data_IF_851638785631
#
_entry.id   IF_851638785631
#
_cell.length_a   1.000
_cell.length_b   1.000
_cell.length_c   1.000
_cell.angle_alpha   90.00
_cell.angle_beta   90.00
_cell.angle_gamma   90.00
#
_symmetry.space_group_name_H-M   'P 1'
#
loop_
_entity.id
_entity.type
_entity.pdbx_description
1 polymer ?
#
# COMPACT_ATOMS: atom_id res chain seq x y z
N UNK A 1 -18.27 65.13 -33.64
CA UNK A 1 -17.81 64.48 -32.80
C UNK A 1 -18.13 62.76 -32.43
N UNK A 2 -19.73 62.54 -32.23
CA UNK A 2 -20.10 61.71 -31.73
C UNK A 2 -20.27 59.94 -33.13
N UNK A 3 -19.98 60.47 -34.23
CA UNK A 3 -19.73 59.37 -35.17
C UNK A 3 -18.49 58.94 -35.20
N UNK A 4 -17.50 59.70 -34.82
CA UNK A 4 -15.85 59.05 -34.71
C UNK A 4 -16.12 58.23 -33.33
N UNK A 5 -16.73 58.48 -32.09
CA UNK A 5 -16.40 57.68 -31.58
C UNK A 5 -17.00 56.73 -31.33
N UNK A 6 -17.95 56.51 -32.25
CA UNK A 6 -19.21 54.74 -32.00
C UNK A 6 -17.71 54.42 -33.18
N UNK A 7 -17.67 55.04 -34.43
CA UNK A 7 -16.36 54.24 -35.14
C UNK A 7 -14.97 53.65 -34.68
N UNK A 8 -14.26 54.53 -33.99
CA UNK A 8 -13.54 54.18 -32.77
C UNK A 8 -13.90 52.77 -31.75
N UNK A 9 -15.02 52.58 -31.12
CA UNK A 9 -15.26 51.98 -30.74
C UNK A 9 -15.60 50.21 -31.01
N UNK A 10 -16.44 50.45 -32.44
CA UNK A 10 -16.46 49.36 -33.46
C UNK A 10 -14.87 48.79 -33.60
N UNK A 11 -13.97 49.10 -34.07
CA UNK A 11 -12.76 48.99 -34.83
C UNK A 11 -12.29 48.48 -33.12
N UNK A 12 -11.64 48.92 -31.79
CA UNK A 12 -11.64 48.44 -30.89
C UNK A 12 -11.97 47.12 -30.24
N UNK A 13 -13.45 46.40 -30.63
CA UNK A 13 -13.95 45.85 -30.72
C UNK A 13 -13.88 44.52 -31.57
N UNK A 14 -13.30 44.79 -32.64
CA UNK A 14 -12.99 43.61 -33.85
C UNK A 14 -11.75 42.99 -33.63
N UNK A 15 -10.62 44.05 -33.48
CA UNK A 15 -9.06 43.69 -33.04
C UNK A 15 -8.93 42.51 -32.47
N UNK A 16 -10.09 42.48 -31.09
CA UNK A 16 -9.30 40.88 -30.33
C UNK A 16 -10.00 39.76 -30.86
N UNK A 17 -10.98 39.79 -31.61
CA UNK A 17 -11.64 38.72 -32.11
C UNK A 17 -10.63 38.25 -33.55
N UNK A 18 -10.13 39.21 -34.08
CA UNK A 18 -9.27 38.60 -35.15
C UNK A 18 -7.93 38.17 -34.75
N UNK A 19 -7.40 38.52 -33.53
CA UNK A 19 -5.68 37.74 -33.13
C UNK A 19 -6.11 36.62 -32.74
N UNK A 20 -7.60 35.93 -31.89
CA UNK A 20 -7.89 34.71 -31.58
C UNK A 20 -7.75 33.73 -32.84
N UNK A 21 -8.33 34.33 -33.63
CA UNK A 21 -8.70 33.72 -35.26
C UNK A 21 -7.45 32.76 -35.36
N UNK A 22 -6.42 34.12 -35.91
CA UNK A 22 -5.21 34.00 -36.06
C UNK A 22 -4.35 32.99 -35.41
N UNK A 23 -4.72 33.43 -34.03
CA UNK A 23 -3.43 32.21 -33.33
C UNK A 23 -4.10 30.63 -32.99
N UNK A 24 -4.95 30.38 -33.15
CA UNK A 24 -5.91 29.22 -33.47
C UNK A 24 -5.39 28.72 -34.42
N UNK A 25 -5.31 29.12 -35.72
CA UNK A 25 -4.60 28.62 -37.31
C UNK A 25 -3.63 28.88 -37.14
N UNK A 26 -2.69 29.28 -36.66
CA UNK A 26 -1.37 29.15 -36.68
C UNK A 26 -0.71 27.82 -35.53
N UNK A 27 -1.63 28.10 -34.03
CA UNK A 27 -1.18 26.66 -33.18
C UNK A 27 -1.51 25.34 -34.32
N UNK A 28 -2.92 25.68 -34.74
CA UNK A 28 -2.84 24.26 -35.40
C UNK A 28 -1.84 23.45 -36.75
N UNK A 29 -1.58 24.30 -37.19
CA UNK A 29 -0.29 24.57 -38.17
C UNK A 29 0.32 23.66 -37.34
N UNK A 30 0.90 24.78 -36.15
CA UNK A 30 2.35 23.97 -35.78
C UNK A 30 1.73 22.67 -34.97
N UNK A 31 0.69 22.37 -34.39
CA UNK A 31 1.22 20.97 -34.21
C UNK A 31 0.83 19.93 -35.04
N UNK A 32 0.29 20.15 -36.23
CA UNK A 32 0.27 19.62 -37.58
C UNK A 32 1.87 19.06 -38.06
N UNK A 33 2.27 20.25 -37.87
CA UNK A 33 3.77 20.14 -37.92
C UNK A 33 4.44 19.06 -36.74
N UNK A 34 3.98 19.00 -35.76
CA UNK A 34 4.68 17.52 -34.71
C UNK A 34 5.22 18.74 -33.33
N UNK A 35 5.07 19.93 -33.44
CA UNK A 35 5.33 20.12 -32.27
C UNK A 35 4.45 20.37 -31.13
N UNK A 36 5.80 19.40 -30.22
CA UNK A 36 4.63 18.78 -28.85
C UNK A 36 3.96 20.09 -27.92
N UNK A 37 4.70 20.73 -27.86
CA UNK A 37 3.86 22.04 -26.98
C UNK A 37 2.58 22.50 -27.70
N UNK A 38 2.43 22.93 -29.09
CA UNK A 38 1.12 23.47 -29.93
C UNK A 38 0.76 22.10 -29.86
N UNK A 39 0.97 21.26 -29.53
CA UNK A 39 -0.16 20.14 -29.53
C UNK A 39 -1.04 19.80 -28.26
N UNK A 40 -0.25 20.24 -27.27
CA UNK A 40 -0.60 19.88 -25.61
C UNK A 40 -1.59 21.68 -25.69
N UNK A 41 -1.24 22.61 -26.08
CA UNK A 41 -1.40 24.20 -26.43
C UNK A 41 -3.26 23.75 -26.99
N UNK A 42 -3.32 22.96 -28.26
CA UNK A 42 -4.51 23.08 -29.14
C UNK A 42 -5.11 21.91 -28.45
N UNK A 43 -4.88 20.95 -27.51
CA UNK A 43 -6.00 20.05 -26.62
C UNK A 43 -6.32 20.75 -25.37
N UNK A 44 -5.66 21.84 -24.56
CA UNK A 44 -5.97 22.49 -23.83
C UNK A 44 -7.04 23.55 -24.12
N UNK A 45 -7.22 24.48 -25.64
CA UNK A 45 -8.39 24.62 -26.36
C UNK A 45 -9.10 23.70 -26.30
N UNK A 46 -9.34 22.35 -26.87
CA UNK A 46 -10.25 21.99 -26.78
C UNK A 46 -10.93 21.41 -25.71
N UNK A 47 -10.58 21.34 -24.72
CA UNK A 47 -10.78 21.27 -23.52
C UNK A 47 -11.61 22.35 -22.86
N UNK A 48 -11.15 23.59 -22.85
CA UNK A 48 -11.77 24.64 -22.89
C UNK A 48 -12.97 24.76 -23.62
N UNK A 49 -13.15 24.47 -24.90
CA UNK A 49 -14.35 24.54 -25.78
C UNK A 49 -15.55 23.17 -25.54
N UNK A 50 -15.25 21.94 -24.63
CA UNK A 50 -15.78 20.96 -25.22
C UNK A 50 -17.51 21.10 -23.88
N UNK A 51 -18.40 21.13 -25.06
CA UNK A 51 -19.58 20.65 -24.99
C UNK A 51 -20.42 19.71 -25.32
N UNK A 52 -19.76 19.16 -26.19
CA UNK A 52 -19.87 17.59 -26.88
C UNK A 52 -19.00 16.29 -27.20
N UNK A 53 -19.05 15.11 -27.45
CA UNK A 53 -18.31 14.42 -27.13
C UNK A 53 -17.40 14.11 -28.41
N UNK A 54 -17.57 14.93 -29.33
CA UNK A 54 -16.57 14.39 -30.36
C UNK A 54 -15.44 15.91 -30.18
N UNK A 55 -15.33 16.96 -29.19
CA UNK A 55 -14.21 17.85 -28.74
C UNK A 55 -13.68 16.73 -27.92
N UNK A 56 -13.76 15.72 -26.88
CA UNK A 56 -13.25 15.22 -26.37
C UNK A 56 -12.00 13.77 -26.86
N UNK A 57 -12.81 13.56 -28.15
CA UNK A 57 -11.71 12.63 -28.92
C UNK A 57 -10.64 13.66 -29.47
N UNK A 58 -11.01 14.78 -30.00
CA UNK A 58 -9.62 15.42 -30.69
C UNK A 58 -8.90 16.21 -29.36
N UNK A 59 -9.27 15.99 -28.31
CA UNK A 59 -8.37 16.51 -27.12
C UNK A 59 -7.36 15.49 -26.93
N UNK A 60 -8.19 14.07 -26.36
CA UNK A 60 -7.62 12.66 -26.25
C UNK A 60 -6.15 12.85 -27.66
N UNK A 61 -6.31 12.81 -28.88
CA UNK A 61 -5.68 12.47 -29.42
C UNK A 61 -4.46 13.73 -29.23
N UNK A 62 -4.88 15.21 -29.62
CA UNK A 62 -3.39 15.65 -29.23
C UNK A 62 -2.88 15.98 -28.34
N UNK A 63 -3.41 15.11 -26.90
CA UNK A 63 -2.18 15.14 -25.91
C UNK A 63 -1.52 13.76 -26.27
N UNK A 64 -2.12 12.55 -26.96
CA UNK A 64 -1.75 11.42 -27.09
C UNK A 64 -0.23 11.69 -27.99
N UNK A 65 -0.67 12.70 -28.84
CA UNK A 65 0.36 13.09 -30.24
C UNK A 65 1.74 13.63 -29.12
N UNK A 66 1.37 14.84 -27.94
CA UNK A 66 2.32 15.64 -27.33
C UNK A 66 3.07 14.54 -25.86
N UNK A 67 2.45 13.46 -25.87
CA UNK A 67 2.73 12.48 -24.65
C UNK A 67 3.67 11.48 -25.52
N UNK A 68 3.78 11.71 -26.29
CA UNK A 68 4.57 10.73 -27.36
C UNK A 68 5.69 11.16 -27.48
N UNK A 69 5.81 12.31 -27.72
CA UNK A 69 7.40 13.16 -27.79
C UNK A 69 7.86 13.34 -26.44
N UNK A 70 6.84 12.78 -25.07
CA UNK A 70 7.77 13.22 -23.83
C UNK A 70 7.13 14.33 -23.35
N UNK A 71 6.01 14.82 -23.50
CA UNK A 71 5.72 16.48 -23.28
C UNK A 71 5.12 15.68 -21.40
N UNK A 72 5.28 16.06 -21.00
CA UNK A 72 5.43 15.90 -19.25
C UNK A 72 3.72 16.12 -18.74
N UNK A 73 3.51 17.55 -19.39
CA UNK A 73 2.12 17.92 -18.70
C UNK A 73 0.74 17.29 -19.50
N UNK A 74 1.41 16.39 -20.76
CA UNK A 74 0.20 15.89 -21.22
C UNK A 74 0.04 14.25 -21.09
N UNK A 75 1.31 13.61 -20.76
CA UNK A 75 0.93 12.65 -19.84
C UNK A 75 0.03 12.78 -18.96
N UNK A 76 0.64 13.75 -18.18
CA UNK A 76 -0.10 13.40 -16.97
C UNK A 76 -1.57 13.95 -17.07
N UNK A 77 -1.86 14.88 -18.06
CA UNK A 77 -3.43 14.72 -18.04
C UNK A 77 -4.15 13.50 -18.87
N UNK A 78 -3.18 12.63 -19.79
CA UNK A 78 -3.48 11.06 -20.19
C UNK A 78 -3.84 10.35 -18.96
N UNK A 79 -3.21 10.31 -18.04
CA UNK A 79 -2.95 9.68 -16.74
C UNK A 79 -4.05 10.08 -15.69
N UNK A 80 -4.75 11.43 -15.88
CA UNK A 80 -5.92 11.39 -14.86
C UNK A 80 -6.91 11.61 -15.79
N UNK A 81 -6.92 11.02 -16.64
CA UNK A 81 -8.21 10.82 -17.92
C UNK A 81 -8.36 9.42 -17.64
N UNK A 82 -7.42 8.23 -17.59
CA UNK A 82 -7.58 7.21 -17.55
C UNK A 82 -7.98 7.10 -16.14
N UNK A 83 -6.86 7.22 -14.66
CA UNK A 83 -8.09 7.16 -13.74
C UNK A 83 -8.85 7.77 -13.59
N UNK A 84 -9.54 8.39 -13.79
CA UNK A 84 -10.95 8.71 -13.92
C UNK A 84 -11.48 7.76 -13.68
N UNK A 85 -11.97 6.90 -14.61
CA UNK A 85 -12.59 5.57 -14.78
C UNK A 85 -12.10 4.30 -14.23
N UNK A 86 -11.61 4.28 -12.99
CA UNK A 86 -10.28 3.07 -12.06
C UNK A 86 -11.36 1.68 -12.31
N UNK A 87 -12.34 1.73 -13.08
CA UNK A 87 -13.26 0.41 -12.81
C UNK A 87 -12.98 -0.06 -13.99
N UNK A 88 -12.18 0.73 -15.56
CA UNK A 88 -11.61 -0.15 -16.42
C UNK A 88 -10.36 -0.91 -16.35
N UNK A 89 -10.30 -1.72 -17.03
CA UNK A 89 -8.55 -2.85 -17.00
C UNK A 89 -8.10 -1.58 -18.09
N UNK A 90 -8.92 -1.51 -18.75
CA UNK A 90 -7.59 -0.93 -20.15
C UNK A 90 -6.99 0.59 -20.13
N UNK A 91 -8.11 1.31 -19.25
CA UNK A 91 -7.89 2.45 -18.69
C UNK A 91 -6.71 2.62 -17.58
N UNK A 92 -6.39 1.56 -16.79
CA UNK A 92 -5.47 1.54 -15.76
C UNK A 92 -4.10 0.83 -16.42
N UNK A 93 -4.42 -0.04 -17.05
CA UNK A 93 -3.27 -0.38 -18.39
C UNK A 93 -2.64 1.14 -18.77
N UNK A 94 -3.14 2.02 -19.76
CA UNK A 94 -2.82 2.94 -20.26
C UNK A 94 -2.05 3.90 -18.92
N UNK A 95 -3.16 4.71 -17.76
CA UNK A 95 -2.95 5.29 -17.16
C UNK A 95 -0.71 4.73 -16.45
N UNK A 96 -0.90 3.19 -16.04
CA UNK A 96 -0.08 2.69 -15.54
C UNK A 96 1.35 2.86 -16.85
N UNK A 97 0.99 2.96 -18.10
CA UNK A 97 2.14 2.83 -19.15
C UNK A 97 2.52 4.60 -19.16
N UNK A 98 1.48 5.72 -19.40
CA UNK A 98 2.16 6.86 -18.74
C UNK A 98 2.90 7.14 -17.54
N UNK A 99 2.32 6.78 -16.56
CA UNK A 99 3.14 6.85 -15.49
C UNK A 99 4.36 6.12 -15.21
N UNK A 100 4.55 5.07 -16.10
CA UNK A 100 5.79 4.21 -16.47
C UNK A 100 6.82 5.54 -16.92
N UNK A 101 6.80 5.81 -18.03
CA UNK A 101 6.61 6.85 -18.86
C UNK A 101 7.19 8.23 -17.86
N UNK A 102 6.27 8.67 -17.21
CA UNK A 102 6.76 9.83 -16.45
C UNK A 102 8.16 9.65 -15.31
N UNK A 103 7.90 8.76 -14.53
CA UNK A 103 8.74 8.08 -13.66
C UNK A 103 10.02 7.57 -14.23
N UNK A 104 10.33 7.46 -16.07
CA UNK A 104 11.68 7.69 -16.36
C UNK A 104 11.89 9.04 -16.69
N UNK A 105 11.23 9.74 -16.60
CA UNK A 105 11.60 11.05 -17.02
C UNK A 105 12.14 11.59 -15.64
N UNK A 106 12.05 11.40 -14.31
CA UNK A 106 11.94 11.73 -13.66
C UNK A 106 11.12 12.46 -12.11
N UNK A 107 9.66 12.15 -12.92
CA UNK A 107 8.76 12.39 -12.50
C UNK A 107 8.50 11.48 -11.29
N UNK A 108 8.59 12.00 -9.55
CA UNK A 108 8.84 10.80 -8.60
C UNK A 108 7.15 10.63 -8.08
N UNK A 109 6.64 11.72 -8.18
CA UNK A 109 5.60 11.44 -7.83
C UNK A 109 4.06 10.24 -8.99
N UNK A 110 5.02 10.49 -9.76
CA UNK A 110 4.38 9.12 -10.74
C UNK A 110 4.56 7.41 -10.44
N UNK A 111 5.68 7.59 -9.27
CA UNK A 111 6.44 6.55 -9.00
C UNK A 111 5.33 5.93 -7.71
N UNK A 112 4.94 6.87 -6.96
CA UNK A 112 4.05 7.27 -5.30
C UNK A 112 2.39 6.27 -6.45
N UNK A 113 1.86 7.53 -7.58
CA UNK A 113 1.06 7.01 -7.99
C UNK A 113 0.83 5.03 -8.35
N UNK A 114 1.57 4.79 -9.22
CA UNK A 114 1.76 3.59 -9.61
C UNK A 114 1.64 2.54 -8.15
N UNK A 115 2.33 3.40 -6.58
CA UNK A 115 2.86 2.08 -5.59
C UNK A 115 1.05 2.17 -5.21
N UNK A 116 0.44 3.07 -5.39
CA UNK A 116 -1.04 3.20 -4.39
C UNK A 116 -1.70 2.44 -5.31
N UNK A 117 -1.43 2.66 -6.71
CA UNK A 117 -2.67 1.89 -7.73
C UNK A 117 -2.19 0.19 -7.50
N UNK A 118 -1.10 -0.08 -7.22
CA UNK A 118 -0.78 -2.30 -6.87
C UNK A 118 -1.48 -1.97 -5.36
N UNK A 119 -1.22 -0.70 -4.82
CA UNK A 119 -1.62 -1.37 -3.24
C UNK A 119 -3.48 -1.26 -2.92
N UNK A 120 -4.11 -0.57 -3.83
CA UNK A 120 -5.50 -0.98 -3.89
C UNK A 120 -6.04 -2.34 -4.67
N UNK A 121 -5.01 -3.11 -5.34
CA UNK A 121 -5.18 -4.58 -5.72
C UNK A 121 -6.29 -4.87 -6.93
N UNK A 122 -6.54 -4.30 -7.54
CA UNK A 122 -7.52 -4.27 -8.96
C UNK A 122 -6.62 -3.79 -10.05
N UNK A 123 -6.87 -4.45 -11.13
CA UNK A 123 -6.80 -5.83 -11.16
C UNK A 123 -5.69 -6.44 -11.17
N UNK A 124 -4.95 -6.34 -10.52
CA UNK A 124 -2.90 -6.53 -10.86
C UNK A 124 -2.81 -7.74 -9.73
N UNK A 125 -2.10 -8.80 -10.34
CA UNK A 125 -2.11 -10.24 -9.47
C UNK A 125 -0.13 -9.36 -8.64
N UNK A 126 -0.23 -9.83 -7.22
CA UNK A 126 1.40 -9.88 -6.19
C UNK A 126 1.60 -7.83 -6.39
N UNK A 127 0.43 -7.52 -5.62
CA UNK A 127 -0.17 -6.36 -5.17
C UNK A 127 1.00 -5.30 -4.49
N UNK A 128 0.81 -6.12 -3.39
CA UNK A 128 1.78 -5.80 -2.44
C UNK A 128 3.50 -5.96 -2.64
N UNK A 129 4.28 -6.71 -3.53
CA UNK A 129 5.32 -6.22 -3.70
C UNK A 129 6.02 -5.20 -4.70
N UNK A 130 4.88 -5.40 -5.58
CA UNK A 130 5.16 -3.83 -6.73
C UNK A 130 4.97 -2.62 -6.03
N UNK A 131 3.95 -2.68 -5.33
CA UNK A 131 3.47 -1.48 -4.33
C UNK A 131 5.40 -1.08 -3.78
N UNK A 132 5.68 -1.90 -2.94
CA UNK A 132 6.51 -2.07 -2.39
C UNK A 132 7.83 -1.40 -2.86
N UNK A 133 8.15 -1.67 -4.15
CA UNK A 133 9.15 -1.44 -5.25
C UNK A 133 9.19 -0.33 -5.35
N UNK A 134 8.09 0.49 -5.93
CA UNK A 134 7.89 1.74 -6.80
C UNK A 134 7.60 2.78 -5.75
N UNK A 135 7.86 2.56 -4.27
CA UNK A 135 7.86 3.38 -3.13
C UNK A 135 9.21 3.80 -2.62
N UNK A 136 9.88 2.29 -2.92
CA UNK A 136 10.99 2.18 -2.51
C UNK A 136 12.00 2.96 -3.20
N UNK A 137 11.42 3.01 -4.66
CA UNK A 137 12.19 3.35 -5.68
C UNK A 137 12.47 4.77 -5.78
N UNK A 138 11.57 5.66 -4.86
CA UNK A 138 11.48 6.90 -4.51
C UNK A 138 11.81 7.47 -3.40
N UNK A 139 11.98 6.74 -2.21
CA UNK A 139 11.74 7.15 -0.71
C UNK A 139 12.96 7.90 -0.33
N UNK A 140 13.93 8.01 -0.87
CA UNK A 140 15.27 8.98 -0.83
C UNK A 140 15.06 10.52 -0.94
N UNK A 141 13.84 10.43 -2.46
CA UNK A 141 13.15 12.11 -2.58
C UNK A 141 12.16 12.44 -2.21
N UNK A 142 11.34 11.44 -1.52
CA UNK A 142 9.69 11.66 -1.41
C UNK A 142 9.43 11.18 -0.39
N UNK A 143 9.77 12.21 1.03
CA UNK A 143 9.09 11.96 1.88
C UNK A 143 7.55 11.17 2.26
N UNK A 144 6.89 11.22 1.79
CA UNK A 144 5.43 11.03 1.20
C UNK A 144 5.62 9.38 0.71
N UNK A 145 6.71 9.03 0.02
CA UNK A 145 6.64 7.38 -0.56
C UNK A 145 7.41 6.60 0.58
N UNK A 146 8.34 7.16 1.66
CA UNK A 146 8.94 6.61 2.58
C UNK A 146 8.02 6.30 3.66
N UNK A 147 6.50 7.45 3.82
CA UNK A 147 5.68 6.99 4.84
C UNK A 147 4.74 5.98 4.64
N UNK A 148 4.61 5.85 3.02
CA UNK A 148 3.53 4.68 2.12
C UNK A 148 4.45 3.49 2.14
N UNK A 149 5.83 3.86 2.27
CA UNK A 149 6.64 2.09 2.06
C UNK A 149 6.73 1.91 3.33
N UNK A 150 6.81 2.77 4.56
CA UNK A 150 6.88 2.20 6.37
C UNK A 150 5.51 1.48 6.70
N UNK A 151 4.35 2.46 6.32
CA UNK A 151 3.16 1.73 6.40
C UNK A 151 3.08 0.25 5.80
N UNK A 152 3.07 0.24 4.68
CA UNK A 152 3.43 -1.42 3.98
C UNK A 152 4.13 -2.34 4.48
N UNK A 153 5.52 -2.03 4.87
CA UNK A 153 6.20 -3.05 5.65
C UNK A 153 5.99 -3.44 7.11
N UNK A 154 4.84 -2.02 8.07
CA UNK A 154 4.66 -2.44 9.26
C UNK A 154 2.89 -4.07 8.59
N UNK A 155 2.22 -3.68 7.98
CA UNK A 155 1.29 -4.01 7.81
C UNK A 155 1.27 -5.38 7.21
N UNK A 156 2.73 -5.40 6.31
CA UNK A 156 2.95 -7.02 6.06
C UNK A 156 3.62 -7.79 7.21
N UNK A 157 4.48 -7.52 8.45
CA UNK A 157 4.53 -7.37 9.18
C UNK A 157 3.59 -8.16 10.21
N UNK A 158 2.40 -7.14 10.73
CA UNK A 158 1.31 -7.47 11.17
C UNK A 158 0.30 -8.59 10.71
N UNK A 159 0.22 -9.01 9.30
CA UNK A 159 -0.15 -9.96 8.68
C UNK A 159 0.49 -11.07 9.07
N UNK A 160 1.89 -11.49 9.20
CA UNK A 160 2.63 -12.36 9.53
C UNK A 160 2.59 -12.74 10.76
N UNK A 161 2.78 -11.83 11.31
CA UNK A 161 2.47 -12.00 12.64
C UNK A 161 0.89 -12.58 13.39
N UNK A 162 -0.11 -12.35 12.60
CA UNK A 162 -1.55 -12.62 12.93
C UNK A 162 -1.11 -14.21 12.67
N UNK A 163 -0.66 -14.58 11.46
CA UNK A 163 -0.17 -15.93 10.84
C UNK A 163 0.37 -16.51 11.92
N UNK A 164 1.26 -16.01 12.16
CA UNK A 164 2.00 -17.29 13.73
C UNK A 164 1.33 -17.21 14.73
N UNK A 165 0.75 -16.23 15.21
CA UNK A 165 -0.27 -16.48 16.27
C UNK A 165 -1.43 -17.77 15.85
N UNK A 166 -2.05 -17.53 14.73
CA UNK A 166 -3.15 -18.39 14.23
C UNK A 166 -2.53 -19.71 14.36
N UNK A 167 -1.40 -20.14 13.98
CA UNK A 167 -0.80 -20.98 13.69
C UNK A 167 -0.54 -21.73 15.29
N UNK A 168 -0.31 -20.85 16.50
CA UNK A 168 0.16 -21.60 17.09
C UNK A 168 -1.01 -21.63 18.37
N UNK A 169 -2.17 -20.99 18.00
CA UNK A 169 -3.52 -21.09 18.83
C UNK A 169 -4.19 -22.82 18.41
N UNK A 170 -4.28 -22.84 16.61
CA UNK A 170 -4.38 -23.98 16.27
C UNK A 170 -3.86 -24.84 17.08
N UNK A 171 -2.07 -25.17 17.01
CA UNK A 171 -1.85 -26.20 17.69
C UNK A 171 -2.14 -26.19 19.62
N UNK A 172 -2.09 -25.16 19.58
CA UNK A 172 -2.72 -25.26 21.29
C UNK A 172 -4.11 -26.44 21.25
N UNK A 173 -4.70 -25.43 20.91
CA UNK A 173 -6.19 -26.25 20.78
C UNK A 173 -6.11 -27.66 19.83
N UNK A 174 -5.52 -28.33 19.46
CA UNK A 174 -4.79 -29.30 18.94
C UNK A 174 -4.32 -30.13 20.12
N UNK A 175 -3.71 -29.63 20.73
CA UNK A 175 -2.58 -30.21 22.05
C UNK A 175 -3.80 -30.36 23.23
N UNK A 176 -4.79 -29.66 23.68
CA UNK A 176 -5.88 -29.82 24.77
C UNK A 176 -6.53 -30.45 24.90
N UNK A 177 -6.93 -31.43 23.33
CA UNK A 177 -7.58 -32.26 23.08
C UNK A 177 -6.98 -33.85 24.09
N UNK A 178 -7.20 -34.50 24.81
CA UNK A 178 -6.92 -35.35 26.13
C UNK A 178 -6.01 -36.09 25.25
N UNK A 179 -5.01 -36.66 25.82
CA UNK A 179 -4.83 -38.89 25.15
C UNK A 179 -6.11 -38.93 24.84
N UNK A 180 -5.84 -39.81 23.70
CA UNK A 180 -7.75 -40.96 23.25
C UNK A 180 -7.93 -41.60 24.59
N UNK A 181 -9.13 -41.74 25.09
CA UNK A 181 -9.73 -42.22 26.12
C UNK A 181 -9.15 -43.92 25.84
N UNK A 182 -8.40 -44.17 27.58
CA UNK A 182 -7.81 -45.71 27.80
C UNK A 182 -9.01 -46.62 27.20
N UNK A 183 -9.13 -47.00 26.36
CA UNK A 183 -10.38 -48.12 26.34
C UNK A 183 -10.64 -49.07 27.63
N UNK A 184 -11.32 -49.37 28.00
CA UNK A 184 -11.36 -50.36 28.90
C UNK A 184 -11.21 -51.35 28.90
N UNK A 185 -10.54 -52.14 29.45
CA UNK A 185 -10.31 -53.91 29.19
C UNK A 185 -11.60 -54.26 29.02
N UNK A 186 -11.96 -54.74 28.25
CA UNK A 186 -12.87 -55.61 27.82
C UNK A 186 -12.60 -56.92 26.99
N UNK A 187 -12.90 -57.72 27.71
CA UNK A 187 -13.19 -59.37 27.60
C UNK A 187 -12.71 -59.60 25.08
N UNK A 188 -11.89 -60.43 25.11
CA UNK A 188 -11.31 -61.06 24.09
C UNK A 188 -12.43 -62.30 23.91
N UNK A 189 -13.22 -62.63 23.28
CA UNK A 189 -14.00 -63.49 22.69
C UNK A 189 -13.46 -63.26 20.95
N UNK A 190 -12.78 -64.13 20.39
CA UNK A 190 -12.86 -63.65 18.69
C UNK A 190 -14.39 -64.43 18.08
N UNK A 191 -14.79 -64.18 17.30
CA UNK A 191 -15.55 -64.58 15.89
C UNK A 191 -13.99 -64.74 15.09
N UNK A 192 -14.26 -65.82 13.95
CA UNK A 192 -13.38 -65.81 12.93
C UNK A 192 -13.40 -65.00 11.66
N UNK A 193 -12.65 -65.29 10.78
CA UNK A 193 -12.68 -64.32 9.45
C UNK A 193 -13.36 -64.74 8.03
N UNK A 194 -13.33 -64.15 7.01
CA UNK A 194 -13.62 -63.92 5.71
C UNK A 194 -13.91 -62.86 5.11
N UNK A 195 -13.50 -62.22 3.91
CA UNK A 195 -12.67 -62.68 2.90
C UNK A 195 -13.30 -61.20 2.08
N UNK A 196 -12.23 -60.49 1.01
CA UNK A 196 -12.19 -59.61 0.25
C UNK A 196 -11.20 -59.66 -1.03
N UNK A 197 -10.72 -60.82 -1.56
CA UNK A 197 -10.23 -61.22 -2.45
C UNK A 197 -9.90 -59.60 -3.22
N UNK A 198 -8.38 -59.53 -4.05
CA UNK A 198 -8.74 -59.40 -5.33
C UNK A 198 -7.17 -59.85 -5.96
N UNK A 199 -7.15 -60.68 -6.88
CA UNK A 199 -5.45 -61.43 -6.66
C UNK A 199 -4.68 -60.06 -7.61
N UNK A 200 -5.22 -59.08 -8.36
CA UNK A 200 -4.66 -58.10 -9.06
C UNK A 200 -3.29 -57.21 -8.60
N UNK A 201 -3.74 -57.07 -7.24
CA UNK A 201 -3.66 -56.05 -6.43
C UNK A 201 -2.20 -56.58 -6.04
N UNK A 202 -1.88 -57.56 -5.72
CA UNK A 202 -0.91 -58.29 -4.63
C UNK A 202 0.54 -58.50 -5.91
N UNK A 203 -0.21 -58.82 -7.39
CA UNK A 203 0.63 -58.51 -8.23
C UNK A 203 1.41 -57.39 -8.26
N UNK A 204 0.57 -56.43 -8.73
CA UNK A 204 1.31 -54.81 -9.00
C UNK A 204 2.09 -55.16 -7.98
N UNK A 205 1.51 -54.85 -6.14
CA UNK A 205 2.28 -54.67 -5.35
C UNK A 205 3.94 -55.23 -5.60
N UNK A 206 3.90 -56.66 -5.86
CA UNK A 206 5.49 -57.36 -5.75
C UNK A 206 6.10 -56.76 -6.74
N UNK A 207 5.29 -56.46 -8.06
CA UNK A 207 6.28 -56.08 -9.39
C UNK A 207 6.69 -54.27 -9.10
N UNK A 208 6.09 -53.98 -8.32
CA UNK A 208 6.80 -52.56 -7.61
C UNK A 208 7.93 -52.56 -6.68
N UNK A 209 7.47 -53.95 -6.19
CA UNK A 209 8.64 -54.03 -4.67
C UNK A 209 9.88 -54.41 -5.33
N UNK A 210 9.91 -55.30 -6.28
CA UNK A 210 10.79 -55.62 -7.46
C UNK A 210 11.83 -55.24 -7.84
N UNK A 211 10.73 -53.84 -8.49
CA UNK A 211 11.17 -52.66 -9.42
C UNK A 211 11.86 -51.92 -8.75
N UNK A 212 11.61 -51.69 -7.25
CA UNK A 212 12.68 -50.88 -6.73
C UNK A 212 13.58 -51.35 -5.66
N UNK A 213 13.71 -52.67 -5.60
CA UNK A 213 14.58 -53.59 -5.36
C UNK A 213 15.84 -53.72 -6.14
N UNK A 214 15.36 -53.93 -7.45
CA UNK A 214 16.09 -54.13 -8.84
C UNK A 214 16.99 -52.74 -9.02
N UNK A 215 16.26 -51.56 -8.61
CA UNK A 215 16.65 -50.12 -8.91
C UNK A 215 17.61 -49.86 -7.91
N UNK A 216 17.50 -50.13 -6.92
CA UNK A 216 18.47 -49.93 -5.39
C UNK A 216 19.65 -50.94 -5.58
N UNK A 217 19.62 -52.51 -6.32
CA UNK A 217 20.42 -53.06 -6.39
C UNK A 217 21.49 -52.86 -7.38
N UNK A 218 20.75 -52.13 -8.79
CA UNK A 218 21.96 -51.99 -9.73
C UNK A 218 22.66 -50.31 -9.52
N UNK A 219 22.08 -49.45 -8.73
CA UNK A 219 22.26 -48.53 -7.81
C UNK A 219 23.39 -48.56 -7.02
N UNK A 220 23.42 -49.60 -6.29
CA UNK A 220 24.42 -50.01 -5.31
C UNK A 220 25.54 -50.93 -5.81
N UNK A 221 25.40 -51.25 -7.49
CA UNK A 221 26.36 -52.06 -7.90
C UNK A 221 27.39 -51.20 -8.74
N UNK A 222 26.82 -50.00 -8.66
CA UNK A 222 27.23 -48.47 -10.23
C UNK A 222 28.31 -47.97 -9.28
N UNK A 223 28.14 -47.91 -7.91
CA UNK A 223 29.67 -47.86 -7.25
C UNK A 223 30.84 -48.12 -7.02
N UNK A 224 32.04 -48.16 -7.54
CA UNK A 224 32.96 -48.65 -7.07
C UNK A 224 33.15 -47.67 -5.62
N UNK A 225 33.67 -48.66 -4.62
CA UNK A 225 34.02 -48.45 -3.20
C UNK A 225 35.21 -47.00 -3.70
N UNK A 226 34.69 -46.27 -3.08
CA UNK A 226 35.61 -45.05 -2.91
C UNK A 226 36.35 -44.96 -1.15
N UNK A 227 37.15 -44.04 -0.83
CA UNK A 227 38.46 -44.62 0.17
C UNK A 227 37.90 -43.35 1.13
N UNK A 228 37.97 -44.11 2.36
CA UNK A 228 37.21 -43.03 3.90
C UNK A 228 37.94 -41.28 3.38
N UNK A 229 36.97 -40.69 4.52
CA UNK A 229 36.91 -39.59 4.82
C UNK A 229 37.22 -38.28 3.58
N UNK A 230 36.22 -37.16 3.52
CA UNK A 230 36.24 -36.41 5.39
C UNK A 230 34.88 -35.66 5.28
N UNK A 231 33.93 -36.01 6.34
CA UNK A 231 32.47 -35.74 6.88
C UNK A 231 33.10 -34.43 7.91
N UNK A 232 34.25 -34.49 8.76
CA UNK A 232 33.66 -33.39 9.81
C UNK A 232 33.96 -32.07 9.02
N UNK A 233 33.93 -31.88 7.46
CA UNK A 233 33.90 -30.39 7.22
C UNK A 233 32.56 -30.00 7.04
N UNK A 234 31.26 -30.71 6.53
CA UNK A 234 30.27 -30.32 6.47
C UNK A 234 29.44 -29.68 7.81
N UNK A 235 29.68 -31.12 8.40
CA UNK A 235 29.19 -30.62 10.18
C UNK A 235 29.63 -29.50 10.60
N UNK A 236 31.48 -29.02 10.89
CA UNK A 236 31.76 -27.81 10.91
C UNK A 236 31.04 -26.58 10.43
N UNK A 237 30.60 -26.60 9.33
CA UNK A 237 30.35 -25.52 8.14
C UNK A 237 28.58 -25.33 8.56
N UNK A 238 27.91 -26.39 9.23
CA UNK A 238 26.91 -26.28 10.07
C UNK A 238 26.72 -25.59 10.80
N UNK A 239 27.24 -26.11 11.51
CA UNK A 239 27.40 -25.49 12.95
C UNK A 239 28.30 -23.62 12.56
N UNK A 240 29.33 -23.49 12.47
CA UNK A 240 29.32 -22.03 12.00
C UNK A 240 28.04 -21.18 11.37
N UNK A 241 27.48 -21.55 10.44
CA UNK A 241 26.34 -20.99 10.34
C UNK A 241 25.00 -20.91 11.17
N UNK A 242 25.23 -21.78 11.66
CA UNK A 242 24.10 -22.06 13.32
C UNK A 242 24.54 -20.71 14.13
N UNK A 243 25.61 -20.73 14.18
CA UNK A 243 26.52 -19.66 15.07
C UNK A 243 26.08 -17.79 14.58
N UNK A 244 26.14 -18.27 13.14
CA UNK A 244 26.35 -17.11 12.62
C UNK A 244 24.70 -16.08 12.60
N UNK A 245 23.74 -16.85 12.37
CA UNK A 245 22.40 -17.02 12.32
C UNK A 245 21.57 -16.40 14.15
N UNK A 246 22.37 -17.21 14.76
CA UNK A 246 22.05 -16.97 16.48
C UNK A 246 22.73 -15.39 16.62
N UNK A 247 23.90 -15.12 16.05
CA UNK A 247 24.51 -13.83 15.95
C UNK A 247 23.73 -12.48 15.84
N UNK A 248 23.20 -13.06 14.32
CA UNK A 248 22.36 -12.09 13.59
C UNK A 248 20.99 -11.84 14.49
N UNK A 249 19.87 -12.99 14.80
CA UNK A 249 19.15 -12.83 15.40
C UNK A 249 19.42 -12.42 16.76
N UNK A 250 20.69 -12.40 17.85
CA UNK A 250 20.79 -10.88 19.00
C UNK A 250 21.03 -9.87 18.86
N UNK A 251 21.38 -8.90 17.17
CA UNK A 251 21.84 -8.13 16.66
C UNK A 251 20.08 -7.63 16.78
N UNK A 252 19.52 -8.59 15.63
CA UNK A 252 17.86 -8.33 15.17
C UNK A 252 16.91 -8.02 16.28
N UNK A 253 17.00 -8.48 17.56
CA UNK A 253 16.39 -8.45 18.91
C UNK A 253 17.14 -6.96 19.42
N UNK A 254 17.93 -6.21 19.73
CA UNK A 254 18.64 -5.62 20.14
C UNK A 254 18.00 -4.28 19.16
N UNK A 255 17.83 -4.20 17.78
CA UNK A 255 17.67 -3.29 17.28
C UNK A 255 16.23 -3.48 17.35
N UNK A 256 15.01 -4.16 17.37
CA UNK A 256 13.68 -4.21 18.01
C UNK A 256 13.77 -3.67 19.00
N UNK A 257 14.58 -3.95 20.15
CA UNK A 257 14.17 -3.08 21.37
C UNK A 257 14.64 -1.51 21.49
N UNK A 258 15.55 -1.25 20.49
CA UNK A 258 15.89 -0.14 20.46
C UNK A 258 14.94 0.83 19.36
N UNK A 259 13.96 0.48 18.68
CA UNK A 259 12.94 1.26 17.70
C UNK A 259 11.74 0.60 18.72
N UNK A 260 11.43 0.18 19.62
CA UNK A 260 10.43 -0.17 20.56
C UNK A 260 10.23 0.74 21.77
N UNK A 261 11.52 0.97 22.10
CA UNK A 261 11.43 1.85 23.09
C UNK A 261 11.84 3.33 22.50
N UNK A 262 12.20 3.68 21.37
CA UNK A 262 12.33 5.19 20.66
C UNK A 262 10.60 5.05 20.08
N UNK A 263 9.63 4.39 20.25
CA UNK A 263 8.54 4.36 19.74
C UNK A 263 7.83 4.95 20.85
N UNK A 264 7.64 4.11 21.82
CA UNK A 264 7.16 4.62 23.15
C UNK A 264 7.57 5.82 23.84
N UNK A 265 8.77 6.27 23.80
CA UNK A 265 9.30 7.32 23.96
C UNK A 265 8.72 8.70 23.04
N UNK A 266 8.59 8.38 21.71
CA UNK A 266 7.64 9.31 21.10
C UNK A 266 6.33 9.22 21.24
N UNK A 267 5.85 8.34 21.41
CA UNK A 267 4.17 8.01 21.76
C UNK A 267 4.09 9.00 23.03
N UNK A 268 4.86 8.59 24.48
CA UNK A 268 4.95 9.10 25.67
C UNK A 268 5.00 10.86 25.12
N UNK A 269 6.04 11.38 24.62
CA UNK A 269 6.05 13.10 24.48
C UNK A 269 4.58 13.40 23.36
N UNK A 270 4.37 12.62 22.63
CA UNK A 270 3.21 13.08 21.96
C UNK A 270 2.09 12.85 23.01
N UNK A 271 1.53 11.85 23.90
CA UNK A 271 1.01 11.90 24.76
C UNK A 271 0.66 12.86 25.73
N UNK A 272 2.21 13.51 26.00
CA UNK A 272 2.34 14.61 26.98
C UNK A 272 1.98 15.71 26.34
N UNK A 273 2.57 15.91 24.93
CA UNK A 273 2.32 17.00 24.21
C UNK A 273 0.24 17.28 24.16
N UNK A 274 -0.26 16.26 23.95
CA UNK A 274 -1.51 16.31 24.04
C UNK A 274 -2.56 16.43 24.98
N UNK A 275 -1.36 16.11 26.34
CA UNK A 275 -2.09 16.53 27.46
C UNK A 275 -1.96 17.81 28.02
N UNK A 276 -0.87 18.81 27.51
CA UNK A 276 -0.56 19.95 27.89
C UNK A 276 -1.13 20.95 26.94
N UNK A 277 -1.61 20.31 25.48
CA UNK A 277 -2.77 20.96 24.54
C UNK A 277 -3.56 20.89 25.54
N UNK A 278 -4.87 19.91 25.69
CA UNK A 278 -5.89 19.37 26.47
C UNK A 278 -5.96 20.74 27.67
N UNK A 279 -4.98 20.63 28.38
CA UNK A 279 -5.21 21.33 29.38
C UNK A 279 -5.19 22.81 29.28
N UNK A 280 -4.35 23.30 28.30
CA UNK A 280 -4.67 24.54 27.95
C UNK A 280 -5.98 24.81 27.31
N UNK A 281 -6.71 24.37 26.30
CA UNK A 281 -7.73 24.59 25.74
C UNK A 281 -8.59 24.99 27.13
N UNK A 282 -8.52 24.40 28.10
CA UNK A 282 -9.39 24.30 29.13
C UNK A 282 -9.03 25.64 29.68
N UNK A 283 -8.23 26.22 29.84
CA UNK A 283 -7.24 26.85 30.79
C UNK A 283 -6.84 26.79 31.97
N UNK A 284 -6.64 25.06 32.19
CA UNK A 284 -6.14 24.69 32.93
C UNK A 284 -4.75 24.37 33.29
N UNK A 285 -4.17 24.52 34.47
CA UNK A 285 -2.29 24.04 34.50
C UNK A 285 -1.61 22.60 34.43
N UNK A 286 -1.11 22.16 34.36
CA UNK A 286 -0.69 20.24 33.90
C UNK A 286 -0.60 20.25 35.22
N UNK A 287 -0.15 20.73 36.38
CA UNK A 287 -0.24 20.76 37.99
C UNK A 287 -1.17 20.72 38.76
N UNK A 288 -2.54 21.51 38.48
CA UNK A 288 -3.38 22.37 38.84
C UNK A 288 -4.68 22.07 38.16
N UNK A 289 -5.03 20.55 38.84
CA UNK A 289 -6.36 20.03 37.62
C UNK A 289 -7.44 21.09 39.06
N UNK A 290 -8.88 21.27 38.53
CA UNK A 290 -9.95 21.40 39.60
C UNK A 290 -10.81 19.90 39.79
N UNK A 291 -11.87 19.95 40.38
CA UNK A 291 -12.65 19.10 40.80
C UNK A 291 -13.44 18.49 39.15
N UNK A 292 -13.81 17.39 38.82
CA UNK A 292 -14.65 16.59 38.06
C UNK A 292 -16.17 17.20 37.56
N UNK A 293 -16.52 18.14 38.71
CA UNK A 293 -17.94 18.76 38.75
C UNK A 293 -17.41 20.60 38.10
N UNK A 294 -16.02 20.69 38.30
CA UNK A 294 -15.96 22.31 37.39
C UNK A 294 -15.23 22.09 36.03
N UNK A 295 -14.39 21.05 35.72
CA UNK A 295 -14.04 20.56 34.81
C UNK A 295 -15.43 20.15 33.64
N UNK A 296 -16.41 19.83 34.23
CA UNK A 296 -17.98 19.24 33.43
C UNK A 296 -18.69 20.73 32.98
N UNK A 297 -18.53 21.54 34.17
CA UNK A 297 -18.89 22.89 33.76
C UNK A 297 -18.26 23.93 32.89
N UNK A 298 -16.85 23.72 33.25
CA UNK A 298 -16.04 24.65 31.88
C UNK A 298 -16.21 23.98 30.73
N UNK A 299 -16.59 22.93 30.21
CA UNK A 299 -16.88 21.77 28.87
C UNK A 299 -18.09 22.55 28.34
N UNK A 300 -19.12 22.55 29.31
CA UNK A 300 -19.82 23.40 28.88
C UNK A 300 -20.39 24.68 28.51
N UNK A 301 -19.39 25.44 29.23
CA UNK A 301 -19.13 26.94 28.76
C UNK A 301 -18.69 26.96 27.55
N UNK A 302 -17.55 26.32 27.23
CA UNK A 302 -16.91 26.09 26.14
C UNK A 302 -17.22 25.08 24.47
N UNK A 303 -18.23 24.44 24.94
CA UNK A 303 -19.57 23.54 24.39
C UNK A 303 -20.07 24.69 23.75
N UNK A 304 -20.65 26.06 24.22
CA UNK A 304 -21.60 26.74 23.67
C UNK A 304 -20.63 27.77 22.76
N UNK A 305 -19.78 27.90 22.44
CA UNK A 305 -18.58 28.99 21.91
C UNK A 305 -18.41 28.37 20.43
N UNK A 306 -17.79 26.70 21.08
CA UNK A 306 -17.06 25.68 19.50
C UNK A 306 -18.74 25.03 19.13
N UNK A 307 -19.56 25.83 19.56
CA UNK A 307 -20.91 24.92 18.69
C UNK A 307 -21.08 25.28 17.20
N UNK A 308 -20.53 24.58 16.61
CA UNK A 308 -21.63 24.84 14.99
C UNK A 308 -22.11 26.06 14.73
N UNK A 309 -23.34 25.61 15.42
CA UNK A 309 -24.79 26.62 15.63
C UNK A 309 -24.26 28.19 15.97
N UNK A 310 -23.38 28.57 16.96
CA UNK A 310 -22.65 29.22 17.44
C UNK A 310 -21.47 30.15 16.88
N UNK A 311 -20.81 29.90 15.85
CA UNK A 311 -19.94 30.20 14.61
C UNK A 311 -19.03 29.63 14.98
N UNK A 312 -18.51 28.36 15.77
CA UNK A 312 -17.99 27.00 15.98
C UNK A 312 -17.93 26.30 14.38
N UNK A 313 -16.58 25.67 14.66
CA UNK A 313 -16.33 24.48 13.46
C UNK A 313 -16.56 22.94 14.03
N UNK A 314 -17.50 22.39 13.54
CA UNK A 314 -17.30 20.89 13.61
C UNK A 314 -16.34 20.14 14.72
N UNK A 315 -14.81 20.86 13.54
CA UNK A 315 -13.05 20.69 13.90
C UNK A 315 -12.97 21.04 15.75
N UNK A 316 -13.48 22.13 15.92
CA UNK A 316 -13.11 22.51 17.17
C UNK A 316 -13.88 22.17 18.48
N UNK A 317 -15.09 21.34 18.14
CA UNK A 317 -16.11 20.73 19.48
C UNK A 317 -14.90 19.12 19.54
N UNK A 318 -15.21 18.55 18.00
CA UNK A 318 -14.42 17.45 18.33
C UNK A 318 -12.85 17.41 19.34
N UNK A 319 -12.53 18.59 18.85
CA UNK A 319 -10.69 18.75 19.77
C UNK A 319 -11.20 19.20 20.81
N UNK A 320 -12.67 19.70 21.24
CA UNK A 320 -12.64 19.82 23.04
C UNK A 320 -13.61 18.66 23.46
N UNK A 321 -13.91 17.89 22.60
CA UNK A 321 -14.71 16.55 23.01
C UNK A 321 -13.85 15.86 23.62
N UNK A 322 -12.32 15.52 22.64
CA UNK A 322 -11.16 14.81 22.79
C UNK A 322 -10.40 15.06 23.67
N UNK A 323 -10.42 15.94 24.23
CA UNK A 323 -9.93 17.35 25.05
C UNK A 323 -10.13 16.87 26.55
N UNK A 324 -11.46 17.10 26.79
CA UNK A 324 -12.17 16.58 27.93
C UNK A 324 -12.31 15.47 28.32
N UNK A 325 -12.02 14.17 26.97
CA UNK A 325 -11.99 12.64 27.65
C UNK A 325 -10.34 12.56 28.07
N UNK A 326 -9.41 12.99 27.39
CA UNK A 326 -8.19 12.96 27.75
C UNK A 326 -7.93 13.65 29.58
N UNK A 327 -8.31 14.61 29.62
CA UNK A 327 -8.52 14.99 31.04
C UNK A 327 -9.40 13.73 31.88
N UNK A 328 -10.45 13.90 32.06
CA UNK A 328 -10.92 12.87 32.71
C UNK A 328 -10.08 11.60 32.85
N UNK A 329 -9.70 11.20 31.79
CA UNK A 329 -9.04 9.68 31.95
C UNK A 329 -7.56 9.53 32.73
N UNK A 330 -7.27 11.08 32.68
CA UNK A 330 -5.77 10.79 33.71
C UNK A 330 -5.96 11.27 35.22
N UNK A 331 -7.53 11.92 35.06
CA UNK A 331 -7.48 12.46 36.56
C UNK A 331 -7.95 11.02 37.12
N UNK A 332 -8.43 10.64 36.68
CA UNK A 332 -9.15 8.64 37.48
C UNK A 332 -7.75 7.76 37.33
N UNK A 333 -7.15 7.59 36.55
CA UNK A 333 -5.47 6.73 36.81
C UNK A 333 -4.55 7.54 37.93
#
# INVERSE_FOLDING_TARGET
>A
MRRWIVRLLIVTAILPSLGIATELTLLQEQARLGDAESQYQLAQHYQFASTDTTTDQDRLYWLTQAAEQGHISAMEQLTYYYLAETENPEHLENALRWLIKLTSLGQTQAAITIGDMYQQGRPFPETFTMAELWYYSVADREPDAEQRYAFLLQKKFDQQRAKQISNMTALEKASVYPPSPVLPVADVTPPSPRELDSPNLLIVVLLLIIAVGASSYLFLKRYPRLPQSPHLSQVDQLHEQARIIQQQKRQLEKLYRELTRRQQQQNHQQHEQQWIVACALFGFSPDQLPNEQAIKARYKQLSKIYHPDAQGSDEEMKRLNHSLNLILQKRNK
#
